data_IF_201258550752
#
_entry.id   IF_201258550752
#
_cell.length_a   1.000
_cell.length_b   1.000
_cell.length_c   1.000
_cell.angle_alpha   90.00
_cell.angle_beta   90.00
_cell.angle_gamma   90.00
#
_symmetry.space_group_name_H-M   'P 1'
#
loop_
_entity.id
_entity.type
_entity.pdbx_description
1 polymer ?
#
# COMPACT_ATOMS: atom_id res chain seq x y z
N UNK A 1 4.38 -16.93 -18.66
CA UNK A 1 4.35 -16.16 -19.13
C UNK A 1 4.98 -14.86 -17.73
N UNK A 2 5.83 -14.05 -18.09
CA UNK A 2 5.90 -12.60 -16.74
C UNK A 2 4.57 -12.08 -16.63
N UNK A 3 4.11 -12.02 -14.99
CA UNK A 3 3.24 -11.34 -14.56
C UNK A 3 4.08 -9.89 -15.23
N UNK A 4 3.66 -8.77 -16.21
CA UNK A 4 3.22 -7.60 -16.16
C UNK A 4 2.57 -6.69 -15.63
N UNK A 5 2.65 -4.88 -15.74
CA UNK A 5 1.64 -4.45 -15.04
C UNK A 5 1.60 -3.35 -15.71
N UNK A 6 0.62 -2.68 -16.21
CA UNK A 6 0.77 -1.71 -17.23
C UNK A 6 -1.39 -1.02 -16.56
N UNK A 7 -1.21 0.35 -17.52
CA UNK A 7 -2.58 0.90 -17.12
C UNK A 7 -3.52 0.88 -18.54
N UNK A 8 -4.73 1.00 -18.07
CA UNK A 8 -5.60 1.34 -19.22
C UNK A 8 -5.63 2.76 -19.11
N UNK A 9 -5.96 3.43 -20.32
CA UNK A 9 -5.93 5.19 -19.92
C UNK A 9 -7.80 5.25 -21.16
N UNK A 10 -8.00 6.18 -20.60
CA UNK A 10 -8.89 6.46 -21.66
C UNK A 10 -9.37 8.44 -21.29
N UNK A 11 -9.39 8.61 -22.92
CA UNK A 11 -9.77 10.18 -23.37
C UNK A 11 -10.83 10.78 -23.64
N UNK A 12 -11.49 9.98 -23.33
CA UNK A 12 -13.53 10.37 -23.43
C UNK A 12 -14.64 9.42 -22.39
N UNK A 13 -13.71 10.07 -21.31
CA UNK A 13 -14.52 10.03 -19.84
C UNK A 13 -14.92 8.27 -20.17
N UNK A 14 -13.75 7.42 -20.19
CA UNK A 14 -14.54 6.19 -20.06
C UNK A 14 -14.88 5.13 -21.16
N UNK A 15 -15.42 6.07 -22.39
CA UNK A 15 -16.33 5.13 -23.39
C UNK A 15 -14.89 4.24 -23.82
N UNK A 16 -14.07 5.09 -23.96
CA UNK A 16 -13.22 3.72 -24.86
C UNK A 16 -12.03 3.75 -23.97
N UNK A 17 -11.25 2.51 -24.14
CA UNK A 17 -9.91 2.36 -23.02
C UNK A 17 -8.49 1.54 -24.46
N UNK A 18 -7.60 2.16 -23.84
CA UNK A 18 -6.84 1.65 -24.35
C UNK A 18 -5.30 0.86 -23.23
N UNK A 19 -4.75 0.21 -23.63
CA UNK A 19 -3.92 -0.37 -22.69
C UNK A 19 -2.73 -0.17 -23.06
N UNK A 20 -1.67 0.20 -21.90
CA UNK A 20 -0.85 0.98 -22.56
C UNK A 20 0.41 0.60 -20.92
N UNK A 21 1.89 0.30 -21.69
CA UNK A 21 3.15 -0.35 -20.50
C UNK A 21 2.59 -1.95 -20.56
N UNK A 22 4.16 -2.06 -19.95
CA UNK A 22 4.48 -3.47 -20.38
C UNK A 22 5.30 -3.78 -19.26
N UNK A 23 5.58 -3.08 -17.89
CA UNK A 23 6.17 -3.56 -16.91
C UNK A 23 6.82 -4.44 -16.28
N UNK A 24 7.85 -4.81 -16.67
CA UNK A 24 8.22 -6.28 -16.30
C UNK A 24 9.35 -6.29 -15.77
N UNK A 25 9.45 -7.30 -14.22
CA UNK A 25 11.08 -7.00 -13.85
C UNK A 25 11.38 -8.70 -13.62
N UNK A 26 13.05 -8.90 -13.87
CA UNK A 26 13.50 -10.40 -14.13
C UNK A 26 13.48 -11.13 -13.15
N UNK A 27 13.10 -10.27 -11.52
CA UNK A 27 13.60 -11.34 -10.35
C UNK A 27 11.67 -11.43 -9.72
N UNK A 28 11.15 -10.16 -9.72
CA UNK A 28 9.77 -11.03 -9.44
C UNK A 28 8.68 -9.98 -10.22
N UNK A 29 7.67 -10.68 -9.53
CA UNK A 29 6.37 -9.86 -10.15
C UNK A 29 5.80 -8.45 -10.04
N UNK A 30 5.32 -8.00 -10.38
CA UNK A 30 4.87 -6.66 -10.07
C UNK A 30 3.15 -7.04 -10.70
N UNK A 31 2.64 -6.74 -9.60
CA UNK A 31 1.56 -6.87 -9.30
C UNK A 31 0.40 -5.90 -8.60
N UNK A 32 -0.83 -5.75 -8.58
CA UNK A 32 -1.83 -4.60 -7.98
C UNK A 32 -1.06 -3.28 -7.93
N UNK A 33 -0.47 -2.60 -9.04
CA UNK A 33 0.10 -1.10 -8.74
C UNK A 33 -1.03 -0.24 -8.43
N UNK A 34 -0.25 0.54 -7.73
CA UNK A 34 -1.23 1.89 -7.11
C UNK A 34 -0.23 3.25 -8.28
N UNK A 35 -1.36 4.13 -9.16
CA UNK A 35 -0.82 5.37 -9.62
C UNK A 35 -1.25 6.28 -9.05
N UNK A 36 -0.54 7.62 -9.27
CA UNK A 36 -0.31 8.95 -8.67
C UNK A 36 -0.03 9.81 -9.57
N UNK A 37 -0.87 10.65 -9.96
CA UNK A 37 -0.08 11.90 -10.73
C UNK A 37 0.72 12.60 -9.90
N UNK A 38 2.01 13.59 -10.20
CA UNK A 38 3.06 13.84 -9.40
C UNK A 38 2.43 15.64 -9.78
N UNK A 39 2.01 16.15 -9.20
CA UNK A 39 1.12 17.66 -9.24
C UNK A 39 2.66 19.10 -9.42
N UNK A 40 3.48 18.29 -9.52
CA UNK A 40 4.65 19.23 -9.80
C UNK A 40 4.56 19.52 -11.18
N UNK A 41 5.10 18.39 -12.25
CA UNK A 41 5.34 18.41 -13.37
C UNK A 41 4.02 17.57 -14.07
N UNK A 42 2.74 17.34 -13.45
CA UNK A 42 2.00 16.26 -14.49
C UNK A 42 2.14 14.95 -14.81
N UNK A 43 3.59 14.30 -14.11
CA UNK A 43 4.48 13.44 -14.64
C UNK A 43 3.56 12.19 -13.83
N UNK A 44 3.89 10.56 -13.81
CA UNK A 44 2.55 10.01 -13.30
C UNK A 44 3.98 8.76 -12.26
N UNK A 45 3.82 8.07 -11.42
CA UNK A 45 4.35 7.47 -10.33
C UNK A 45 4.06 6.32 -9.79
N UNK A 46 3.75 5.13 -10.59
CA UNK A 46 3.04 3.96 -10.38
C UNK A 46 4.22 2.92 -9.31
N UNK A 47 3.32 2.45 -8.18
CA UNK A 47 4.12 1.54 -7.52
C UNK A 47 3.82 0.18 -7.22
N UNK A 48 4.30 -0.38 -6.76
CA UNK A 48 4.30 -1.96 -7.21
C UNK A 48 3.83 -2.92 -5.83
N UNK A 49 2.68 -3.96 -5.34
CA UNK A 49 3.02 -5.11 -4.77
C UNK A 49 4.30 -6.00 -5.59
N UNK A 50 4.98 -6.04 -4.26
CA UNK A 50 6.10 -7.39 -4.84
C UNK A 50 6.51 -8.20 -3.99
N UNK A 51 6.66 -9.53 -4.44
CA UNK A 51 7.13 -10.75 -3.81
C UNK A 51 8.71 -10.68 -3.47
N UNK A 52 9.48 -9.72 -3.85
CA UNK A 52 11.27 -9.50 -3.74
C UNK A 52 10.88 -8.57 -2.11
N UNK A 53 9.92 -8.46 -1.31
CA UNK A 53 10.14 -7.81 0.10
C UNK A 53 10.22 -6.45 0.24
N UNK A 54 10.15 -5.98 -0.82
CA UNK A 54 10.35 -3.90 -1.09
C UNK A 54 9.27 -3.61 -2.20
N UNK A 55 8.69 -2.59 -2.22
CA UNK A 55 7.95 -1.83 -3.05
C UNK A 55 8.48 -1.46 -4.11
N UNK A 56 8.54 -1.41 -5.18
CA UNK A 56 9.23 -1.28 -6.60
C UNK A 56 8.15 0.06 -7.09
N UNK A 57 8.81 0.75 -7.73
CA UNK A 57 8.63 1.59 -8.49
C UNK A 57 9.20 2.14 -9.77
N UNK A 58 7.90 2.83 -10.88
CA UNK A 58 8.05 3.23 -11.96
C UNK A 58 7.30 4.61 -12.30
N UNK A 59 8.04 5.10 -13.26
CA UNK A 59 7.63 6.56 -13.62
C UNK A 59 7.17 6.73 -14.81
N UNK A 60 6.53 7.35 -15.51
CA UNK A 60 5.92 7.86 -16.75
C UNK A 60 5.91 9.70 -16.88
N UNK A 61 6.43 9.89 -18.06
CA UNK A 61 6.45 11.27 -18.71
C UNK A 61 5.66 11.59 -19.70
N UNK A 62 4.93 10.87 -19.99
CA UNK A 62 3.61 11.28 -21.35
C UNK A 62 2.45 10.58 -21.15
N UNK A 63 1.78 10.57 -19.97
CA UNK A 63 0.43 9.94 -19.35
C UNK A 63 0.08 9.16 -19.23
N UNK A 64 1.08 8.03 -19.12
CA UNK A 64 0.76 6.54 -19.11
C UNK A 64 1.29 6.09 -20.15
N UNK A 65 1.49 6.17 -21.14
CA UNK A 65 1.90 5.90 -22.31
C UNK A 65 3.14 4.74 -22.60
N UNK A 66 3.91 5.07 -22.05
CA UNK A 66 5.43 4.59 -21.84
C UNK A 66 5.95 4.38 -19.97
N UNK A 67 6.61 3.66 -19.82
CA UNK A 67 7.05 3.52 -18.56
C UNK A 67 8.70 3.43 -18.34
N UNK A 68 9.34 3.70 -16.78
CA UNK A 68 10.55 3.88 -17.05
C UNK A 68 10.75 2.09 -16.06
N UNK A 69 12.08 1.65 -16.69
CA UNK A 69 11.88 0.32 -15.71
C UNK A 69 11.76 0.28 -14.73
N UNK A 70 11.38 -0.61 -13.79
CA UNK A 70 11.00 -0.72 -12.58
C UNK A 70 11.75 -0.66 -11.93
N UNK A 71 12.34 -0.38 -10.15
CA UNK A 71 13.51 -0.30 -9.61
C UNK A 71 12.78 -0.47 -7.97
N UNK A 72 13.73 -1.04 -7.09
CA UNK A 72 13.02 -1.08 -5.58
C UNK A 72 13.04 0.02 -5.16
N UNK A 73 12.09 0.85 -4.08
CA UNK A 73 12.51 1.61 -3.05
C UNK A 73 13.09 0.55 -1.62
N UNK A 74 13.25 1.99 -0.52
CA UNK A 74 13.51 1.73 0.44
C UNK A 74 12.41 0.67 1.67
N UNK A 75 11.47 1.13 0.82
CA UNK A 75 10.05 0.74 2.24
C UNK A 75 9.94 -0.55 1.47
N UNK A 76 9.18 -1.79 2.79
CA UNK A 76 9.13 -2.92 2.40
C UNK A 76 8.29 -2.94 1.82
N UNK A 77 7.88 -4.31 1.53
CA UNK A 77 6.82 -4.94 0.76
C UNK A 77 6.54 -6.54 1.28
N UNK A 78 5.98 -6.39 2.12
CA UNK A 78 5.89 -8.37 2.56
C UNK A 78 4.09 -9.03 1.77
N UNK A 79 4.80 -8.61 0.63
CA UNK A 79 3.35 -9.28 -0.86
C UNK A 79 2.46 -8.66 -0.32
N UNK A 80 1.92 -7.23 -0.09
CA UNK A 80 0.49 -7.00 0.74
C UNK A 80 0.43 -5.55 -0.65
N UNK A 81 -0.73 -5.25 -0.67
CA UNK A 81 -1.46 -4.24 -1.50
C UNK A 81 -1.38 -2.96 -1.20
N UNK A 82 -0.93 -1.61 -1.65
CA UNK A 82 -0.52 -0.49 -1.14
C UNK A 82 -1.72 0.56 -1.89
N UNK A 83 -1.48 1.63 -1.41
CA UNK A 83 -2.14 3.01 -1.96
C UNK A 83 -1.71 3.94 -2.19
N UNK A 84 -1.32 4.92 -2.76
CA UNK A 84 -0.48 6.05 -3.05
C UNK A 84 -2.00 7.43 -3.42
N UNK A 85 -1.68 8.15 -2.83
CA UNK A 85 -2.23 9.44 -3.67
C UNK A 85 -1.71 10.59 -3.39
N UNK A 86 -2.04 11.88 -4.12
CA UNK A 86 -1.06 13.21 -3.89
C UNK A 86 -2.18 14.11 -3.01
N UNK A 87 -1.65 14.74 -2.30
CA UNK A 87 -2.31 15.46 -1.38
C UNK A 87 -3.04 17.02 -2.04
N UNK A 88 -4.06 16.86 -1.23
CA UNK A 88 -5.03 18.25 -1.67
C UNK A 88 -4.14 19.53 -1.58
N UNK A 89 -4.15 20.39 -2.80
CA UNK A 89 -3.89 21.71 -2.37
C UNK A 89 -1.77 21.51 -2.09
N UNK A 90 -1.45 20.56 -2.35
CA UNK A 90 -0.02 19.87 -1.93
C UNK A 90 0.93 19.56 -3.25
N UNK A 91 2.25 19.44 -3.22
CA UNK A 91 2.92 18.76 -4.09
C UNK A 91 3.45 17.20 -3.35
N UNK A 92 3.11 17.04 -2.03
CA UNK A 92 3.17 16.09 -1.08
C UNK A 92 2.54 14.50 -1.77
N UNK A 93 2.74 13.43 -1.10
CA UNK A 93 2.59 11.94 -1.95
C UNK A 93 2.10 11.58 -0.26
N UNK A 94 0.63 11.07 0.02
CA UNK A 94 0.77 9.76 0.94
C UNK A 94 0.53 8.48 0.78
N UNK A 95 1.20 7.32 1.62
CA UNK A 95 1.31 6.17 0.83
C UNK A 95 0.53 5.36 2.18
N UNK A 96 -0.19 4.38 2.07
CA UNK A 96 -0.53 3.40 2.97
C UNK A 96 -0.22 2.21 2.46
N UNK A 97 0.76 1.20 3.35
CA UNK A 97 1.68 0.03 3.30
C UNK A 97 1.82 -0.76 4.51
N UNK A 98 1.97 -2.01 4.19
CA UNK A 98 2.32 -3.11 5.60
C UNK A 98 4.06 -2.64 5.59
N UNK A 99 4.28 -1.88 6.98
CA UNK A 99 5.40 -1.95 7.35
C UNK A 99 6.53 -2.75 8.24
N UNK A 100 6.40 -3.95 7.38
CA UNK A 100 7.48 -4.98 8.13
C UNK A 100 8.12 -5.93 7.02
N UNK A 101 9.55 -6.21 7.66
CA UNK A 101 9.80 -6.89 6.48
C UNK A 101 9.25 -8.43 6.33
N UNK A 102 9.50 -8.91 5.26
CA UNK A 102 9.08 -10.00 4.56
C UNK A 102 9.50 -11.23 5.60
N UNK A 103 11.04 -11.05 5.19
CA UNK A 103 11.81 -12.38 5.84
C UNK A 103 12.34 -11.94 7.14
N UNK A 104 11.13 -12.08 8.18
CA UNK A 104 11.96 -11.88 9.74
C UNK A 104 13.22 -12.80 9.90
N UNK A 105 14.15 -12.28 10.57
CA UNK A 105 15.18 -12.98 11.23
C UNK A 105 15.16 -14.87 12.12
N UNK A 106 13.40 -14.94 12.19
CA UNK A 106 13.35 -15.81 12.89
C UNK A 106 13.17 -16.68 12.13
N UNK A 107 12.85 -16.70 10.65
CA UNK A 107 12.35 -17.96 9.34
C UNK A 107 11.13 -17.69 9.57
N UNK A 108 10.26 -16.60 9.91
CA UNK A 108 8.75 -17.14 10.06
C UNK A 108 8.34 -15.58 8.88
N UNK A 109 7.70 -16.35 7.91
CA UNK A 109 7.13 -15.46 7.16
C UNK A 109 6.03 -14.19 7.92
N UNK A 110 6.40 -12.90 8.18
CA UNK A 110 5.26 -12.78 9.14
C UNK A 110 4.00 -12.47 8.34
N UNK A 111 2.72 -12.57 8.95
CA UNK A 111 1.76 -12.18 8.39
C UNK A 111 1.36 -10.72 8.50
N UNK A 112 0.71 -10.42 7.29
CA UNK A 112 0.95 -8.79 6.57
C UNK A 112 0.00 -7.86 7.79
N UNK A 113 1.07 -7.29 8.97
CA UNK A 113 0.80 -6.51 10.06
C UNK A 113 1.29 -5.34 10.04
N UNK A 114 1.12 -4.65 10.93
CA UNK A 114 1.31 -2.91 11.06
C UNK A 114 1.69 -2.02 9.77
N UNK A 115 0.16 -1.92 9.82
CA UNK A 115 -0.17 -1.19 8.69
C UNK A 115 -0.11 0.55 9.06
N UNK A 116 0.42 1.09 8.41
CA UNK A 116 1.03 2.63 8.12
C UNK A 116 0.64 3.35 7.42
N UNK A 117 0.85 4.80 7.51
CA UNK A 117 0.75 5.95 6.54
C UNK A 117 2.15 6.47 6.53
N UNK A 118 3.09 6.40 5.06
CA UNK A 118 4.04 7.50 5.08
C UNK A 118 3.39 8.23 4.25
N UNK A 119 4.74 10.11 4.01
CA UNK A 119 4.86 11.17 3.88
C UNK A 119 5.95 10.94 2.81
N UNK A 120 5.78 11.52 1.40
CA UNK A 120 6.64 11.77 0.77
C UNK A 120 6.49 13.46 0.07
N UNK A 121 7.83 14.14 0.46
CA UNK A 121 7.84 15.63 0.07
C UNK A 121 8.32 15.80 -0.91
N UNK A 122 9.08 14.81 -1.52
CA UNK A 122 10.16 14.67 -3.02
C UNK A 122 9.54 14.03 -3.83
N UNK A 123 8.53 14.25 -4.15
CA UNK A 123 8.22 13.30 -5.23
C UNK A 123 8.13 11.87 -5.23
N UNK A 124 8.47 11.28 -4.03
CA UNK A 124 8.20 9.92 -3.80
C UNK A 124 9.74 9.05 -3.38
N UNK A 125 10.54 10.05 -3.65
CA UNK A 125 12.15 9.76 -3.49
C UNK A 125 12.60 9.26 -2.36
N UNK A 126 12.02 9.89 -1.79
CA UNK A 126 12.11 9.53 0.15
C UNK A 126 10.93 9.67 0.96
N UNK A 127 10.28 8.89 2.20
CA UNK A 127 9.04 8.47 2.50
C UNK A 127 9.48 8.20 4.08
N UNK A 128 8.89 9.88 4.92
CA UNK A 128 9.00 9.24 6.49
C UNK A 128 7.42 9.08 6.68
N UNK A 129 7.83 8.10 7.76
CA UNK A 129 6.07 6.96 8.64
C UNK A 129 5.82 8.38 9.44
N UNK A 130 4.32 8.64 9.19
CA UNK A 130 3.58 9.66 9.82
C UNK A 130 2.54 9.06 10.70
N UNK A 131 2.17 8.02 10.51
CA UNK A 131 0.61 7.00 10.96
C UNK A 131 0.93 5.84 11.22
N UNK A 132 0.37 5.63 12.30
CA UNK A 132 -0.01 4.01 12.70
C UNK A 132 -1.09 3.37 12.80
N UNK A 133 -1.35 2.74 11.83
CA UNK A 133 -3.00 2.53 11.47
C UNK A 133 -3.67 1.49 12.35
N UNK A 134 -2.48 0.39 12.27
CA UNK A 134 -3.02 -0.88 13.01
C UNK A 134 -1.62 -1.35 13.51
N UNK A 135 -1.21 -1.67 14.54
CA UNK A 135 -0.20 -1.73 15.09
C UNK A 135 -0.11 -3.26 15.84
N UNK A 136 -1.47 -4.21 15.72
CA UNK A 136 -1.46 -5.74 15.85
C UNK A 136 -0.67 -6.41 14.99
N UNK A 137 0.51 -6.85 15.75
CA UNK A 137 1.27 -7.75 15.26
C UNK A 137 1.74 -9.06 15.60
N UNK A 138 0.42 -9.43 16.42
CA UNK A 138 0.36 -10.78 17.16
C UNK A 138 0.14 -12.51 15.61
N UNK A 139 0.46 -13.06 15.95
CA UNK A 139 0.22 -14.26 14.72
C UNK A 139 -0.41 -14.48 14.93
N UNK A 140 -1.47 -14.87 13.79
CA UNK A 140 -2.94 -14.91 12.35
C UNK A 140 -3.12 -13.60 12.32
N UNK A 141 -3.17 -12.62 12.67
CA UNK A 141 -3.63 -11.45 12.13
C UNK A 141 -3.32 -11.12 11.07
N UNK A 142 -4.05 -10.63 9.88
CA UNK A 142 -3.08 -9.96 8.68
C UNK A 142 -4.26 -8.79 8.54
N UNK A 143 -3.70 -7.54 7.45
CA UNK A 143 -4.29 -6.26 7.37
C UNK A 143 -4.10 -6.49 5.61
N UNK A 144 -5.18 -5.82 4.86
CA UNK A 144 -5.43 -6.31 3.40
C UNK A 144 -5.88 -5.17 2.85
N UNK A 145 -5.14 -4.55 1.92
CA UNK A 145 -5.96 -3.77 0.74
C UNK A 145 -6.42 -2.24 1.49
N UNK A 146 -4.95 -1.69 2.07
CA UNK A 146 -5.66 -0.75 2.36
C UNK A 146 -6.06 0.59 1.47
N UNK A 147 -6.72 1.35 1.45
CA UNK A 147 -6.99 2.21 0.43
C UNK A 147 -7.85 3.81 1.28
N UNK A 148 -6.27 4.53 0.56
CA UNK A 148 -6.44 6.21 1.34
C UNK A 148 -7.40 6.56 0.54
N UNK A 149 -8.16 7.71 1.27
CA UNK A 149 -9.19 9.02 0.55
C UNK A 149 -8.90 10.24 1.48
N UNK A 150 -8.60 11.19 0.92
CA UNK A 150 -8.89 12.87 1.38
C UNK A 150 -9.99 13.26 1.14
N UNK A 151 -10.37 13.76 2.35
CA UNK A 151 -11.55 14.91 2.78
C UNK A 151 -11.23 15.64 3.46
N UNK A 152 -10.93 17.45 2.95
CA UNK A 152 -9.84 18.09 3.31
C UNK A 152 -9.24 18.21 4.05
N UNK A 153 -9.09 18.64 5.65
CA UNK A 153 -7.70 18.16 6.26
C UNK A 153 -8.18 16.68 6.98
N UNK A 154 -9.05 16.02 6.42
CA UNK A 154 -9.06 14.51 6.81
C UNK A 154 -8.80 13.15 5.81
N UNK A 155 -7.61 12.43 6.21
CA UNK A 155 -8.02 11.38 5.71
C UNK A 155 -7.94 10.23 6.67
N UNK A 156 -8.74 9.69 5.54
CA UNK A 156 -9.58 8.17 5.96
C UNK A 156 -8.82 7.14 5.44
N UNK A 157 -8.22 5.84 5.68
CA UNK A 157 -7.95 5.14 5.26
C UNK A 157 -9.00 3.45 5.56
N UNK A 158 -9.27 2.91 4.65
CA UNK A 158 -10.29 1.95 4.79
C UNK A 158 -9.44 0.37 4.49
N UNK A 159 -9.59 -0.55 5.37
CA UNK A 159 -8.89 -1.97 5.08
C UNK A 159 -9.31 -2.96 5.72
N UNK A 160 -8.95 -4.35 5.43
CA UNK A 160 -9.55 -5.44 5.62
C UNK A 160 -8.70 -5.86 6.67
N UNK A 161 -8.84 -6.52 7.84
CA UNK A 161 -8.26 -6.86 9.16
C UNK A 161 -9.01 -8.46 9.17
N UNK A 162 -7.98 -9.43 9.18
CA UNK A 162 -8.80 -10.96 9.01
C UNK A 162 -7.96 -11.41 10.44
N UNK A 163 -8.58 -12.19 10.96
CA UNK A 163 -7.71 -13.38 11.83
C UNK A 163 -7.55 -14.59 11.21
N UNK A 164 -6.80 -15.24 10.91
CA UNK A 164 -6.57 -16.90 10.37
C UNK A 164 -5.56 -17.45 11.69
N UNK A 165 -6.19 -18.45 11.77
CA UNK A 165 -6.07 -19.14 12.56
C UNK A 165 -5.05 -20.05 12.86
N UNK A 166 -3.83 -20.07 13.12
CA UNK A 166 -2.21 -20.81 12.97
C UNK A 166 -2.12 -22.24 12.93
N UNK A 167 -2.82 -22.57 13.89
CA UNK A 167 -2.80 -24.61 14.03
C UNK A 167 -4.50 -24.97 14.28
N UNK A 168 -4.12 -26.42 14.46
CA UNK A 168 -6.05 -27.06 15.10
C UNK A 168 -6.12 -27.04 16.26
N UNK A 169 -5.23 -26.60 16.99
CA UNK A 169 -5.40 -25.97 18.54
C UNK A 169 -6.38 -24.59 18.41
N UNK A 170 -6.00 -23.86 17.83
CA UNK A 170 -6.81 -22.75 17.83
C UNK A 170 -8.28 -22.42 17.06
N UNK A 171 -8.74 -23.61 16.63
CA UNK A 171 -9.77 -24.22 16.24
C UNK A 171 -10.32 -24.99 17.09
N UNK A 172 -9.91 -25.51 17.76
CA UNK A 172 -10.67 -26.93 18.83
C UNK A 172 -10.74 -26.25 20.44
N UNK A 173 -9.64 -24.88 20.53
CA UNK A 173 -9.77 -24.28 21.86
C UNK A 173 -10.98 -23.59 21.94
N UNK A 174 -12.42 -24.39 22.58
CA UNK A 174 -13.41 -23.49 22.92
C UNK A 174 -12.99 -22.78 24.41
N UNK A 175 -13.12 -21.59 24.04
CA UNK A 175 -13.36 -21.04 25.07
C UNK A 175 -13.42 -19.24 25.34
N UNK A 176 -14.41 -18.54 24.84
CA UNK A 176 -13.85 -17.26 25.36
C UNK A 176 -13.39 -16.12 24.45
N UNK A 177 -11.90 -16.47 23.90
CA UNK A 177 -11.06 -15.71 23.43
C UNK A 177 -11.06 -15.44 21.89
N UNK A 178 -11.43 -16.65 21.53
CA UNK A 178 -11.58 -16.60 19.80
C UNK A 178 -12.90 -16.28 19.47
N UNK A 179 -13.85 -15.94 20.14
CA UNK A 179 -15.31 -15.14 19.19
C UNK A 179 -15.07 -13.96 19.68
N UNK A 180 -14.45 -12.96 20.45
CA UNK A 180 -14.09 -11.58 20.74
C UNK A 180 -12.88 -11.28 19.60
N UNK A 181 -12.17 -11.93 19.38
CA UNK A 181 -10.89 -11.72 17.85
C UNK A 181 -11.63 -11.64 16.81
N UNK A 182 -12.70 -12.80 16.71
CA UNK A 182 -13.40 -13.40 15.09
C UNK A 182 -14.42 -11.93 15.25
N UNK A 183 -14.67 -11.57 15.95
CA UNK A 183 -15.66 -10.37 16.21
C UNK A 183 -14.79 -8.91 15.65
N UNK A 184 -13.35 -9.04 15.93
CA UNK A 184 -12.69 -8.12 15.49
C UNK A 184 -12.34 -8.25 14.05
N UNK A 185 -12.32 -9.16 13.91
CA UNK A 185 -12.33 -9.30 11.69
C UNK A 185 -13.31 -8.30 11.17
N UNK A 186 -12.83 -8.17 9.82
CA UNK A 186 -13.74 -7.17 8.82
C UNK A 186 -13.19 -6.06 8.16
N UNK A 187 -14.08 -5.21 8.01
CA UNK A 187 -13.52 -4.21 6.81
C UNK A 187 -13.00 -2.94 8.42
N UNK A 188 -12.37 -1.94 8.79
CA UNK A 188 -12.44 -1.54 9.32
C UNK A 188 -11.61 0.41 8.76
N UNK A 189 -12.11 1.48 9.15
CA UNK A 189 -12.09 2.85 8.64
C UNK A 189 -11.06 3.27 10.18
N UNK A 190 -9.92 3.53 9.47
CA UNK A 190 -9.12 4.96 10.75
C UNK A 190 -9.17 6.02 9.86
N UNK A 191 -9.84 7.53 10.85
CA UNK A 191 -9.22 8.64 10.38
C UNK A 191 -8.16 9.55 10.85
N UNK A 192 -7.42 10.39 10.19
CA UNK A 192 -6.07 11.21 10.62
C UNK A 192 -6.77 12.25 10.40
N UNK A 193 -6.34 13.53 11.30
CA UNK A 193 -6.59 14.85 10.95
C UNK A 193 -5.09 15.35 10.13
N UNK A 194 -4.60 15.95 9.27
CA UNK A 194 -3.05 16.19 8.80
C UNK A 194 -3.29 17.23 9.78
N UNK A 195 -3.93 18.88 10.12
CA UNK A 195 -3.30 19.44 10.37
C UNK A 195 -2.85 19.28 12.07
N UNK A 196 -2.70 17.73 12.88
CA UNK A 196 -2.46 17.07 13.57
C UNK A 196 -1.04 16.83 13.69
N UNK A 197 -0.93 15.62 12.16
CA UNK A 197 -0.04 14.76 11.41
C UNK A 197 1.12 16.06 11.52
N UNK A 198 0.84 17.02 10.57
CA UNK A 198 1.73 18.17 9.81
C UNK A 198 2.09 18.93 11.33
N UNK A 199 2.09 19.05 12.40
CA UNK A 199 2.54 19.64 13.59
C UNK A 199 3.79 18.41 14.80
N UNK A 200 4.22 17.11 14.00
CA UNK A 200 4.94 16.24 14.37
C UNK A 200 6.03 15.81 13.61
N UNK A 201 6.24 16.87 12.08
CA UNK A 201 6.99 16.68 11.46
C UNK A 201 7.98 17.92 10.38
N UNK A 202 7.29 19.14 12.00
CA UNK A 202 8.03 20.43 11.77
C UNK A 202 9.06 20.41 13.11
#
# INVERSE_FOLDING_TARGET
>A
MRASAGVLVSSDKGAHWNAYGEVTHPLTWLIENSVVELKHDGSLLMLFRTWAGRIFQSRSTDGGRSWSPAAPMQLPNPDAKIHVISLEGSTDLLLAFNDHQKYAEDGFTRFRTGLRVAISHDFGATWARIAEVDETNEPGWQFHYPTLMQHGCNISITYSRTYVASSEDDLIGGNSTNSKEMAMAGIRIMTFDLSQLAARFS
#
